data_IF_138533315668
#
_entry.id   IF_138533315668
#
_cell.length_a   1.000
_cell.length_b   1.000
_cell.length_c   1.000
_cell.angle_alpha   90.00
_cell.angle_beta   90.00
_cell.angle_gamma   90.00
#
_symmetry.space_group_name_H-M   'P 1'
#
loop_
_entity.id
_entity.type
_entity.pdbx_description
1 polymer ?
#
# COMPACT_ATOMS: atom_id res chain seq x y z
N UNK A 1 16.32 8.76 10.63
CA UNK A 1 14.91 8.39 9.52
C UNK A 1 13.53 7.93 10.07
N UNK A 2 12.33 8.59 9.85
CA UNK A 2 11.26 7.91 10.26
C UNK A 2 10.31 7.00 9.62
N UNK A 3 9.74 5.94 9.59
CA UNK A 3 9.14 5.05 8.76
C UNK A 3 8.19 4.82 9.28
N UNK A 4 6.57 5.33 8.74
CA UNK A 4 5.45 4.25 9.18
C UNK A 4 5.01 3.54 8.20
N UNK A 5 5.04 1.96 9.12
CA UNK A 5 3.97 1.28 8.30
C UNK A 5 2.41 0.82 8.50
N UNK A 6 1.90 0.55 7.74
CA UNK A 6 0.94 0.86 7.68
C UNK A 6 0.26 -0.76 6.91
N UNK A 7 -1.05 -1.40 8.11
CA UNK A 7 -1.12 -3.11 8.38
C UNK A 7 -0.14 -3.74 9.25
N UNK A 8 0.60 -3.70 10.28
CA UNK A 8 1.83 -3.42 10.62
C UNK A 8 1.42 -4.67 11.74
N UNK A 9 0.18 -5.42 11.80
CA UNK A 9 0.07 -6.48 12.48
C UNK A 9 -0.37 -7.54 11.79
N UNK A 10 -0.13 -7.50 9.99
CA UNK A 10 0.17 -8.38 9.15
C UNK A 10 0.96 -9.14 8.72
N UNK A 11 1.44 -9.83 8.28
CA UNK A 11 2.99 -11.03 7.88
C UNK A 11 3.77 -9.87 7.51
N UNK A 12 3.72 -9.28 6.12
CA UNK A 12 4.81 -8.51 5.53
C UNK A 12 4.88 -7.33 6.91
N UNK A 13 3.79 -6.43 7.44
CA UNK A 13 4.42 -5.81 8.40
C UNK A 13 5.23 -6.30 9.53
N UNK A 14 4.64 -7.29 9.91
CA UNK A 14 5.42 -7.77 11.00
C UNK A 14 7.03 -7.99 10.78
N UNK A 15 7.24 -8.65 9.10
CA UNK A 15 8.37 -9.05 9.07
C UNK A 15 9.24 -7.91 8.94
N UNK A 16 8.96 -6.39 8.37
CA UNK A 16 9.84 -5.36 8.08
C UNK A 16 9.90 -5.05 9.57
N UNK A 17 8.85 -4.81 10.70
CA UNK A 17 9.23 -4.78 12.03
C UNK A 17 11.09 -4.99 12.28
N UNK A 18 10.41 -6.63 12.46
CA UNK A 18 11.67 -7.18 12.50
C UNK A 18 13.02 -7.05 11.85
N UNK A 19 12.90 -7.38 11.03
CA UNK A 19 14.04 -6.46 10.16
C UNK A 19 14.49 -4.98 10.64
N UNK A 20 14.03 -3.93 10.26
CA UNK A 20 13.87 -2.49 10.76
C UNK A 20 14.21 -2.14 12.22
N UNK A 21 13.63 -2.76 12.77
CA UNK A 21 14.24 -3.18 14.32
C UNK A 21 15.89 -3.29 14.68
N UNK A 22 16.02 -3.53 13.68
CA UNK A 22 18.02 -3.87 14.11
C UNK A 22 18.66 -2.59 13.19
N UNK A 23 17.93 -1.58 13.02
CA UNK A 23 18.75 -0.43 11.89
C UNK A 23 18.23 0.78 13.50
N UNK A 24 19.66 1.18 14.03
CA UNK A 24 19.45 2.26 15.57
C UNK A 24 19.21 3.41 14.55
N UNK A 25 19.57 3.62 13.28
CA UNK A 25 19.05 4.93 12.94
C UNK A 25 17.76 5.02 11.88
N UNK A 26 16.87 4.08 12.34
CA UNK A 26 15.88 4.02 11.52
C UNK A 26 14.53 4.37 13.00
N UNK A 27 13.48 4.86 13.00
CA UNK A 27 12.45 5.16 14.14
C UNK A 27 11.16 5.09 13.30
N UNK A 28 10.46 3.88 13.67
CA UNK A 28 9.84 2.98 13.43
C UNK A 28 8.40 3.59 13.97
N UNK A 29 6.91 3.94 13.06
CA UNK A 29 5.93 3.90 13.48
C UNK A 29 5.08 2.97 12.74
N UNK A 30 4.43 2.21 13.67
CA UNK A 30 3.82 1.11 13.45
C UNK A 30 2.02 1.40 13.36
N UNK A 31 1.43 1.41 12.33
CA UNK A 31 -0.31 1.66 12.00
C UNK A 31 -0.91 0.36 11.75
N UNK A 32 -1.73 -0.02 12.17
CA UNK A 32 -3.15 -0.42 11.67
C UNK A 32 -4.26 -0.20 11.46
N UNK A 33 -5.52 -0.87 11.48
CA UNK A 33 -6.91 -0.62 11.07
C UNK A 33 -7.58 0.40 12.46
N UNK A 34 -7.12 -0.40 13.74
CA UNK A 34 -7.39 0.33 14.99
C UNK A 34 -6.98 1.32 15.36
N UNK A 35 -5.41 1.74 14.54
CA UNK A 35 -4.89 3.24 14.83
C UNK A 35 -5.29 3.93 13.54
N UNK A 36 -5.16 4.13 12.87
CA UNK A 36 -5.63 4.78 11.35
C UNK A 36 -5.76 4.05 10.82
N UNK A 37 -7.63 4.11 10.01
CA UNK A 37 -8.65 3.47 9.43
C UNK A 37 -8.16 4.56 7.26
N UNK A 38 -7.29 3.76 6.65
CA UNK A 38 -6.58 4.49 5.50
C UNK A 38 -8.06 4.71 4.16
N UNK A 39 -9.36 4.20 4.63
CA UNK A 39 -10.39 4.48 4.13
C UNK A 39 -11.21 5.78 4.20
N UNK A 40 -10.21 6.28 5.32
CA UNK A 40 -10.31 7.67 6.01
C UNK A 40 -9.98 8.77 6.04
N UNK A 41 -9.75 9.84 5.23
CA UNK A 41 -8.69 10.51 5.08
C UNK A 41 -8.68 11.50 5.79
N UNK A 42 -9.41 11.83 6.81
CA UNK A 42 -9.08 12.41 8.14
C UNK A 42 -8.17 11.75 9.23
N UNK A 43 -8.43 10.65 8.94
CA UNK A 43 -7.35 9.44 9.74
C UNK A 43 -6.41 9.91 9.15
N UNK A 44 -6.03 9.06 7.94
CA UNK A 44 -4.60 9.18 7.06
C UNK A 44 -3.95 10.60 7.80
N UNK A 45 -4.50 11.93 7.72
CA UNK A 45 -4.22 12.79 8.13
C UNK A 45 -3.82 13.23 9.48
N UNK A 46 -4.58 12.86 9.99
CA UNK A 46 -4.30 13.06 11.63
C UNK A 46 -2.87 12.54 11.97
N UNK A 47 -2.89 11.15 11.38
CA UNK A 47 -1.98 10.35 12.07
C UNK A 47 -0.64 10.80 11.33
N UNK A 48 -0.36 10.97 9.78
CA UNK A 48 0.46 11.39 8.96
C UNK A 48 1.22 12.69 9.68
N UNK A 49 0.39 13.59 10.10
CA UNK A 49 0.77 14.93 10.31
C UNK A 49 1.25 14.63 12.00
N UNK A 50 1.27 14.19 12.35
CA UNK A 50 0.80 13.79 13.93
C UNK A 50 3.19 13.31 13.97
N UNK A 51 3.37 12.44 13.28
CA UNK A 51 4.10 11.72 13.34
C UNK A 51 5.04 12.13 12.13
N UNK A 52 4.79 12.62 10.80
CA UNK A 52 5.51 13.24 9.91
C UNK A 52 6.86 12.24 9.28
N UNK A 53 6.49 11.36 9.08
CA UNK A 53 7.23 10.10 8.64
C UNK A 53 8.20 10.65 7.49
N UNK A 54 9.23 10.14 7.16
CA UNK A 54 10.00 9.98 5.93
C UNK A 54 9.51 9.64 4.60
N UNK A 55 9.10 8.27 5.00
CA UNK A 55 9.10 6.97 4.57
C UNK A 55 7.64 6.84 5.10
N UNK A 56 6.37 6.44 4.01
CA UNK A 56 5.66 5.56 4.41
C UNK A 56 5.24 3.84 3.82
N UNK A 57 5.18 3.58 3.99
CA UNK A 57 5.11 2.04 3.45
C UNK A 57 3.78 1.09 3.54
N UNK A 58 2.74 1.18 2.41
CA UNK A 58 1.63 0.82 2.87
C UNK A 58 1.77 -0.59 2.09
N UNK A 59 1.42 -1.47 3.99
CA UNK A 59 1.09 -3.18 3.87
C UNK A 59 0.16 -3.55 3.80
N UNK A 60 -1.21 -2.47 4.07
CA UNK A 60 -2.53 -2.51 4.51
C UNK A 60 -3.41 -2.95 3.20
N UNK A 61 -3.70 -3.87 3.04
CA UNK A 61 -4.65 -4.19 1.98
C UNK A 61 -5.82 -5.07 2.33
N UNK A 62 -6.88 -5.58 1.60
CA UNK A 62 -7.92 -6.16 1.68
C UNK A 62 -7.52 -7.54 0.67
N UNK A 63 -6.67 -8.55 1.23
CA UNK A 63 -6.10 -9.53 0.60
C UNK A 63 -6.67 -10.95 0.53
N UNK A 64 -7.97 -11.05 0.69
CA UNK A 64 -8.95 -12.40 0.65
C UNK A 64 -9.40 -12.59 -0.72
N UNK A 65 -8.65 -12.80 -1.61
CA UNK A 65 -8.95 -12.78 -2.95
C UNK A 65 -10.34 -13.58 -3.07
N UNK A 66 -10.23 -14.67 -3.13
CA UNK A 66 -11.91 -15.06 -3.10
C UNK A 66 -12.99 -14.15 -2.19
N UNK A 67 -12.82 -13.43 -1.54
CA UNK A 67 -13.87 -12.91 -0.83
C UNK A 67 -13.82 -11.17 -1.48
N UNK A 68 -12.93 -11.45 -2.70
CA UNK A 68 -13.27 -9.55 -2.94
C UNK A 68 -14.12 -10.13 -4.19
N UNK A 69 -14.51 -11.50 -4.78
CA UNK A 69 -15.41 -11.35 -5.38
C UNK A 69 -16.62 -10.98 -5.17
N UNK A 70 -17.07 -11.57 -4.03
CA UNK A 70 -17.94 -11.20 -3.56
C UNK A 70 -18.64 -9.89 -2.52
N UNK A 71 -17.38 -9.46 -2.22
CA UNK A 71 -17.49 -7.94 -1.54
C UNK A 71 -16.57 -7.24 -2.65
N UNK A 72 -17.13 -6.55 -3.50
CA UNK A 72 -16.00 -6.03 -4.81
C UNK A 72 -15.68 -4.58 -3.99
N UNK A 73 -16.72 -3.96 -3.65
CA UNK A 73 -17.03 -2.66 -2.91
C UNK A 73 -15.43 -2.11 -2.05
N UNK A 74 -15.94 -3.63 -1.15
CA UNK A 74 -14.69 -3.44 -0.40
C UNK A 74 -13.06 -3.68 -0.49
N UNK A 75 -12.99 -4.51 -1.32
CA UNK A 75 -11.86 -4.36 -1.80
C UNK A 75 -11.34 -3.25 -2.46
N UNK A 76 -12.34 -2.36 -3.33
CA UNK A 76 -12.12 -1.30 -3.89
C UNK A 76 -12.18 -0.20 -2.78
N UNK A 77 -12.55 -0.13 -1.73
CA UNK A 77 -12.37 1.04 -1.24
C UNK A 77 -11.22 0.79 -0.23
N UNK A 78 -10.68 -0.58 0.05
CA UNK A 78 -9.46 -0.72 0.65
C UNK A 78 -8.32 -0.14 -0.16
N UNK A 79 -8.14 -1.39 -1.28
CA UNK A 79 -7.11 -1.49 -2.18
C UNK A 79 -6.84 0.10 -3.53
N UNK A 80 -8.02 0.13 -3.42
CA UNK A 80 -8.06 1.80 -3.99
C UNK A 80 -7.92 2.97 -3.56
N UNK A 81 -9.38 2.86 -2.96
CA UNK A 81 -9.69 4.26 -2.53
C UNK A 81 -8.88 4.73 -1.16
N UNK A 82 -8.33 3.60 -0.16
CA UNK A 82 -7.39 3.79 0.71
C UNK A 82 -5.86 4.44 0.54
N UNK A 83 -5.33 3.20 -0.58
CA UNK A 83 -4.44 3.59 -1.28
C UNK A 83 -3.99 5.33 -1.66
N UNK A 84 -5.32 5.74 -2.13
CA UNK A 84 -5.44 6.97 -2.80
C UNK A 84 -5.69 8.19 -1.22
N UNK A 85 -5.94 7.64 -0.51
CA UNK A 85 -6.02 8.90 0.64
C UNK A 85 -4.85 8.51 0.83
N UNK A 86 -3.67 7.52 1.24
CA UNK A 86 -2.54 7.34 1.61
C UNK A 86 -1.72 8.35 0.65
N UNK A 87 -1.81 8.07 -0.38
CA UNK A 87 -0.90 8.86 -1.50
C UNK A 87 -1.07 10.33 -1.38
N UNK A 88 -2.09 11.47 -1.34
CA UNK A 88 -2.61 12.29 -1.22
C UNK A 88 -2.06 12.87 0.28
N UNK A 89 -2.14 12.51 1.31
CA UNK A 89 -1.35 12.64 2.25
C UNK A 89 -0.11 12.78 2.46
N UNK A 90 0.35 11.63 1.85
CA UNK A 90 1.93 11.65 1.89
C UNK A 90 2.33 12.73 0.75
N UNK A 91 1.91 13.33 -0.39
CA UNK A 91 2.20 14.20 -0.79
C UNK A 91 2.25 15.24 -0.21
N UNK A 92 1.15 15.72 0.79
CA UNK A 92 0.74 17.21 1.78
C UNK A 92 2.16 17.30 2.52
N UNK A 93 2.68 16.03 3.05
CA UNK A 93 3.97 15.89 3.62
C UNK A 93 5.20 16.15 2.93
N UNK A 94 5.32 15.71 1.72
CA UNK A 94 7.04 15.80 1.58
C UNK A 94 7.00 14.64 1.72
N UNK A 95 6.55 13.55 1.98
CA UNK A 95 6.86 12.29 2.20
C UNK A 95 7.66 10.97 1.20
N UNK A 96 7.89 10.29 1.31
CA UNK A 96 8.07 9.09 -0.32
C UNK A 96 7.21 7.92 0.25
N UNK A 97 6.45 7.01 -0.22
CA UNK A 97 5.46 6.04 -0.16
C UNK A 97 6.43 4.83 -1.47
N UNK A 98 6.06 4.09 -0.07
CA UNK A 98 6.53 2.62 -0.71
C UNK A 98 5.27 1.62 -0.98
N UNK A 99 4.65 1.76 -2.13
CA UNK A 99 3.32 0.69 -1.82
C UNK A 99 3.42 -0.68 -2.48
N UNK A 100 2.99 -1.70 -1.45
CA UNK A 100 2.88 -3.00 -1.77
C UNK A 100 1.83 -4.00 -2.79
N UNK A 101 2.15 -4.02 -4.20
CA UNK A 101 1.34 -4.59 -4.68
C UNK A 101 1.24 -5.84 -4.62
N UNK A 102 1.36 -6.36 -6.03
CA UNK A 102 1.16 -7.55 -6.07
C UNK A 102 1.21 -8.26 -7.45
N UNK A 103 1.70 -9.54 -8.09
CA UNK A 103 1.80 -10.31 -9.36
C UNK A 103 0.02 -10.01 -10.16
N UNK A 104 -0.84 -10.25 -9.10
CA UNK A 104 -2.01 -10.25 -10.32
C UNK A 104 -2.48 -9.17 -10.66
N UNK A 105 -1.72 -8.21 -10.85
CA UNK A 105 -1.80 -7.14 -11.83
C UNK A 105 -1.93 -7.36 -13.19
N UNK A 106 -1.53 -8.84 -13.15
CA UNK A 106 -0.61 -9.52 -14.49
C UNK A 106 -2.05 -10.33 -15.07
N UNK A 107 -2.24 -11.19 -16.13
CA UNK A 107 -2.69 -11.58 -16.62
C UNK A 107 -2.35 -13.66 -16.03
N UNK A 108 -0.83 -13.66 -15.79
CA UNK A 108 -0.61 -15.00 -15.69
C UNK A 108 -0.36 -15.65 -17.23
N UNK A 109 -0.61 -15.35 -18.08
CA UNK A 109 0.15 -15.73 -19.45
C UNK A 109 1.44 -16.01 -20.15
N UNK A 110 2.22 -14.96 -19.47
CA UNK A 110 3.37 -14.89 -20.13
C UNK A 110 4.13 -16.66 -19.42
N UNK A 111 5.40 -16.87 -20.01
CA UNK A 111 6.08 -17.68 -19.91
C UNK A 111 7.27 -17.73 -18.67
N UNK A 112 8.03 -15.86 -19.52
CA UNK A 112 9.00 -16.11 -18.51
C UNK A 112 8.42 -15.04 -17.16
N UNK A 113 9.60 -14.59 -16.58
CA UNK A 113 8.84 -13.82 -15.52
C UNK A 113 8.48 -12.14 -16.10
N UNK A 114 7.16 -11.57 -15.29
CA UNK A 114 6.99 -10.75 -15.50
C UNK A 114 8.33 -9.26 -15.59
N UNK A 115 8.04 -8.07 -15.91
CA UNK A 115 8.99 -6.91 -16.04
C UNK A 115 8.48 -5.98 -15.21
N UNK A 116 8.94 -4.75 -14.83
CA UNK A 116 8.07 -3.79 -13.76
C UNK A 116 7.20 -2.64 -15.59
N UNK A 117 7.59 -3.19 -16.92
CA UNK A 117 7.14 -1.89 -17.96
C UNK A 117 6.18 -3.12 -18.56
N UNK A 118 6.14 -4.56 -17.75
CA UNK A 118 4.96 -5.26 -18.88
C UNK A 118 3.28 -5.08 -18.30
N UNK A 119 2.62 -5.20 -20.06
CA UNK A 119 1.44 -4.43 -19.39
C UNK A 119 0.45 -5.52 -18.47
N UNK A 120 -0.05 -4.77 -17.55
CA UNK A 120 -1.09 -5.28 -16.57
C UNK A 120 -2.45 -5.31 -16.80
N UNK A 121 -2.42 -6.78 -16.85
CA UNK A 121 -4.17 -7.40 -16.83
C UNK A 121 -4.65 -7.88 -16.15
N UNK A 122 -5.07 -7.43 -15.19
CA UNK A 122 -5.86 -8.20 -14.17
C UNK A 122 -6.67 -8.84 -14.13
N UNK A 123 -6.83 -10.31 -13.75
CA UNK A 123 -8.30 -11.25 -14.39
C UNK A 123 -9.19 -11.21 -12.99
N UNK A 124 -9.09 -10.91 -11.62
CA UNK A 124 -9.55 -11.13 -10.68
C UNK A 124 -10.08 -9.70 -10.37
N UNK A 125 -10.95 -9.69 -8.98
CA UNK A 125 -11.29 -8.45 -8.33
C UNK A 125 -10.50 -7.90 -7.54
N UNK A 126 -9.30 -8.78 -6.99
CA UNK A 126 -8.33 -8.50 -6.15
C UNK A 126 -7.54 -7.79 -6.78
N UNK A 127 -6.89 -8.07 -7.79
CA UNK A 127 -6.27 -7.95 -9.24
C UNK A 127 -6.08 -6.50 -9.75
N UNK A 128 -7.88 -6.52 -9.78
CA UNK A 128 -8.05 -4.91 -9.86
C UNK A 128 -8.25 -4.17 -9.09
N UNK A 129 -8.59 -4.59 -8.15
CA UNK A 129 -8.82 -3.32 -7.00
C UNK A 129 -7.28 -2.92 -6.84
N UNK A 130 -6.02 -3.75 -6.74
CA UNK A 130 -4.73 -3.06 -6.64
C UNK A 130 -4.38 -2.72 -7.73
N UNK A 131 -4.64 -2.71 -8.95
CA UNK A 131 -3.98 -1.97 -9.84
C UNK A 131 -4.59 -0.72 -9.89
N UNK A 132 -5.86 -0.83 -9.44
CA UNK A 132 -6.55 0.58 -9.49
C UNK A 132 -6.13 1.14 -7.82
N UNK A 133 -5.37 0.73 -7.47
CA UNK A 133 -4.38 1.56 -6.13
C UNK A 133 -2.99 1.90 -6.88
N UNK A 134 -2.50 0.91 -7.65
CA UNK A 134 -1.51 1.27 -8.07
C UNK A 134 -1.38 2.69 -8.88
N UNK A 135 -2.59 2.68 -9.51
CA UNK A 135 -3.02 3.55 -10.57
C UNK A 135 -3.27 5.12 -9.74
N UNK A 136 -4.01 5.29 -8.78
CA UNK A 136 -3.72 6.39 -7.81
C UNK A 136 -2.87 6.84 -7.50
N UNK A 137 -1.80 5.85 -6.84
CA UNK A 137 -0.30 6.50 -6.42
C UNK A 137 0.55 7.04 -7.46
N UNK A 138 0.51 6.33 -8.60
CA UNK A 138 1.04 6.78 -9.75
C UNK A 138 0.53 8.58 -10.24
N UNK A 139 -0.67 8.21 -10.41
CA UNK A 139 -1.58 9.96 -10.65
C UNK A 139 -1.43 10.62 -9.52
N UNK A 140 -0.86 10.78 -8.34
CA UNK A 140 -0.91 11.16 -7.27
C UNK A 140 0.21 11.91 -6.44
N UNK A 141 1.60 11.11 -6.63
CA UNK A 141 2.99 11.09 -6.09
C UNK A 141 3.96 11.06 -7.53
N UNK A 142 4.75 12.05 -6.77
CA UNK A 142 6.02 11.51 -7.73
C UNK A 142 7.70 10.93 -6.86
N UNK A 143 6.82 10.93 -5.66
CA UNK A 143 8.30 10.37 -4.55
C UNK A 143 7.15 8.86 -4.36
N UNK A 144 7.49 7.94 -5.39
CA UNK A 144 6.89 6.57 -4.91
C UNK A 144 7.97 5.49 -5.14
N UNK A 145 7.16 4.38 -4.71
CA UNK A 145 7.93 3.06 -5.14
C UNK A 145 6.74 2.20 -4.98
N UNK A 146 6.79 1.51 -6.27
CA UNK A 146 5.55 0.38 -6.44
C UNK A 146 6.07 -1.23 -6.45
N UNK A 147 6.23 -1.88 -5.12
CA UNK A 147 6.72 -3.26 -5.44
C UNK A 147 5.54 -4.11 -5.78
N UNK A 148 5.66 -5.05 -6.89
CA UNK A 148 4.78 -6.29 -7.02
C UNK A 148 5.58 -7.47 -6.33
N UNK A 149 4.50 -8.12 -5.21
CA UNK A 149 5.15 -9.55 -5.04
C UNK A 149 4.41 -10.77 -5.54
#
# INVERSE_FOLDING_TARGET
>A
MKVLITGSKGQLGIALNKLLSKRKDIEIVNTDIDDMDITNIEDVRKVLNKYNPNYVINCAAYTKVDECETHQDLAFKVNADGVKNIAVVTKEIDATLIHVSTDYVFDGTKKEAYNEDDKTNPQSVYGKSKKAGEDNVISTLDKYFIVRT
#
